data_IF_527574387959
#
_entry.id   IF_527574387959
#
_cell.length_a   1.000
_cell.length_b   1.000
_cell.length_c   1.000
_cell.angle_alpha   90.00
_cell.angle_beta   90.00
_cell.angle_gamma   90.00
#
_symmetry.space_group_name_H-M   'P 1'
#
loop_
_entity.id
_entity.type
_entity.pdbx_description
1 polymer ?
#
# COMPACT_ATOMS: atom_id res chain seq x y z
N UNK A 1 -5.43 -0.08 9.58
CA UNK A 1 -6.25 -0.44 8.21
C UNK A 1 -7.76 -0.50 8.12
N UNK A 2 -8.34 -1.21 9.14
CA UNK A 2 -9.50 -1.82 9.51
C UNK A 2 -10.10 -0.42 9.40
N UNK A 3 -9.95 0.26 9.87
CA UNK A 3 -10.48 1.63 9.55
C UNK A 3 -11.18 2.42 8.56
N UNK A 4 -9.81 2.05 7.36
CA UNK A 4 -9.82 2.67 6.34
C UNK A 4 -10.37 1.83 4.74
N UNK A 5 -11.22 0.46 5.32
CA UNK A 5 -11.92 -0.66 4.59
C UNK A 5 -11.00 -1.37 3.92
N UNK A 6 -9.84 -1.43 4.44
CA UNK A 6 -8.77 -2.73 4.18
C UNK A 6 -8.72 -4.10 4.74
N UNK A 7 -8.93 -5.16 3.89
CA UNK A 7 -8.56 -6.58 4.14
C UNK A 7 -7.76 -7.04 4.98
N UNK A 8 -7.17 -7.22 5.56
CA UNK A 8 -5.83 -8.21 6.05
C UNK A 8 -6.03 -9.79 5.30
N UNK A 9 -5.00 -9.92 4.63
CA UNK A 9 -4.58 -11.46 3.98
C UNK A 9 -2.92 -11.36 4.98
N UNK A 10 -3.13 -12.53 5.03
CA UNK A 10 -2.30 -13.33 5.79
C UNK A 10 -2.05 -14.64 4.69
N UNK A 11 -0.61 -14.76 4.16
CA UNK A 11 -0.45 -15.62 2.93
C UNK A 11 0.53 -16.34 4.27
N UNK A 12 -0.01 -17.69 4.26
CA UNK A 12 0.43 -18.58 5.07
C UNK A 12 1.88 -19.46 4.43
N UNK A 13 1.63 -19.29 3.22
CA UNK A 13 2.72 -20.00 2.00
C UNK A 13 4.09 -18.87 1.81
N UNK A 14 3.59 -18.19 2.28
CA UNK A 14 5.07 -17.18 1.62
C UNK A 14 5.59 -16.40 3.12
N UNK A 15 4.51 -16.45 4.63
CA UNK A 15 4.78 -15.87 5.61
C UNK A 15 4.35 -14.44 5.35
N UNK A 16 3.64 -14.02 4.14
CA UNK A 16 3.58 -12.49 3.80
C UNK A 16 2.09 -12.00 4.47
N UNK A 17 2.70 -11.09 5.39
CA UNK A 17 1.24 -10.16 5.33
C UNK A 17 0.89 -8.96 4.54
N UNK A 18 -0.31 -8.81 4.39
CA UNK A 18 -0.93 -7.39 2.92
C UNK A 18 -2.54 -7.43 3.54
N UNK A 19 -3.11 -5.98 2.91
CA UNK A 19 -3.91 -5.38 3.39
C UNK A 19 -4.14 -5.22 1.55
N UNK A 20 -5.87 -5.30 1.46
CA UNK A 20 -6.24 -5.26 0.24
C UNK A 20 -8.14 -4.63 0.38
N UNK A 21 -7.94 -3.48 -0.56
CA UNK A 21 -9.01 -2.83 -0.99
C UNK A 21 -9.79 -2.65 -2.27
N UNK A 22 -10.75 -3.12 -2.31
CA UNK A 22 -11.40 -3.16 -3.84
C UNK A 22 -11.90 -1.97 -4.02
N UNK A 23 -11.51 -1.61 -5.48
CA UNK A 23 -12.39 0.07 -5.66
C UNK A 23 -13.62 -0.41 -5.84
N UNK A 24 -14.34 -1.20 -6.52
CA UNK A 24 -16.00 -1.43 -6.63
C UNK A 24 -16.30 -2.89 -6.50
N UNK A 25 -17.48 -3.04 -6.29
CA UNK A 25 -17.81 -4.26 -5.96
C UNK A 25 -17.31 -5.78 -6.29
N UNK A 26 -16.38 -5.81 -7.60
CA UNK A 26 -15.64 -6.64 -7.87
C UNK A 26 -14.34 -6.91 -7.42
N UNK A 27 -13.93 -8.43 -7.58
CA UNK A 27 -12.43 -8.52 -6.84
C UNK A 27 -11.23 -7.43 -7.53
N UNK A 28 -11.56 -6.92 -8.49
CA UNK A 28 -10.71 -6.13 -9.23
C UNK A 28 -11.63 -4.87 -9.61
N UNK A 29 -10.60 -3.19 -10.12
CA UNK A 29 -9.28 -3.49 -9.23
C UNK A 29 -9.38 -2.92 -8.01
N UNK A 30 -8.08 -3.05 -7.20
CA UNK A 30 -7.88 -3.46 -5.96
C UNK A 30 -6.56 -2.49 -5.49
N UNK A 31 -6.68 -1.91 -4.68
CA UNK A 31 -5.66 -1.49 -3.84
C UNK A 31 -5.13 -2.49 -3.16
N UNK A 32 -3.99 -2.86 -3.37
CA UNK A 32 -2.77 -4.13 -2.94
C UNK A 32 -1.54 -3.10 -1.66
N UNK A 33 -1.71 -3.34 -0.45
CA UNK A 33 -0.39 -3.06 0.46
C UNK A 33 0.18 -3.49 1.35
N UNK A 34 1.63 -3.47 1.31
CA UNK A 34 2.34 -4.22 1.77
C UNK A 34 2.81 -3.34 3.19
N UNK A 35 2.93 -3.85 4.23
CA UNK A 35 3.81 -3.08 5.27
C UNK A 35 4.87 -3.94 5.59
N UNK A 36 5.92 -2.80 5.85
CA UNK A 36 7.10 -3.54 6.46
C UNK A 36 7.46 -2.46 7.26
N UNK A 37 8.71 -2.54 8.18
CA UNK A 37 9.50 -2.15 8.93
C UNK A 37 10.18 -1.58 8.31
N UNK A 38 10.33 -0.30 8.90
CA UNK A 38 11.28 1.11 8.05
C UNK A 38 12.38 0.90 9.45
N UNK A 39 13.29 1.14 8.54
CA UNK A 39 15.06 0.99 9.22
C UNK A 39 15.19 1.94 10.77
N UNK A 40 13.67 3.10 10.76
CA UNK A 40 13.83 3.87 11.90
C UNK A 40 12.93 3.04 13.28
N UNK A 41 12.17 2.14 12.70
CA UNK A 41 10.68 2.15 13.76
C UNK A 41 9.48 2.83 12.92
N UNK A 42 9.54 3.52 11.82
CA UNK A 42 8.53 3.79 11.07
C UNK A 42 8.09 2.67 10.28
N UNK A 43 7.18 2.98 9.40
CA UNK A 43 6.23 1.80 8.53
C UNK A 43 6.34 2.21 6.97
N UNK A 44 6.81 1.13 6.18
CA UNK A 44 6.89 1.31 5.06
C UNK A 44 5.63 0.73 4.92
N UNK A 45 4.70 1.62 3.66
CA UNK A 45 3.62 1.05 3.11
C UNK A 45 4.22 0.84 1.62
N UNK A 46 4.10 0.28 0.50
CA UNK A 46 4.23 -0.61 -1.00
C UNK A 46 2.68 -1.07 -0.88
N UNK A 47 2.58 0.37 -2.08
CA UNK A 47 0.83 0.49 -2.32
C UNK A 47 0.95 -0.23 -3.80
N UNK A 48 0.57 -1.03 -4.27
CA UNK A 48 0.32 -1.71 -5.19
C UNK A 48 -1.47 -1.32 -6.36
N UNK A 49 -2.05 -1.09 -7.31
CA UNK A 49 -2.88 -1.01 -8.02
C UNK A 49 -3.16 -2.23 -8.99
N UNK A 50 -3.93 -3.35 -7.96
CA UNK A 50 -4.21 -5.03 -8.94
C UNK A 50 -4.69 -4.33 -9.90
N UNK A 51 -5.31 -4.02 -11.53
CA UNK A 51 -5.84 -3.74 -12.27
C UNK A 51 -6.97 -6.12 -12.77
N UNK A 52 -6.24 -6.92 -12.63
CA UNK A 52 -6.44 -7.98 -12.62
C UNK A 52 -5.66 -9.20 -11.71
N UNK A 53 -6.60 -10.21 -11.39
CA UNK A 53 -6.06 -11.67 -11.14
C UNK A 53 -4.97 -12.01 -11.48
N UNK A 54 -3.14 -11.55 -10.89
CA UNK A 54 -2.21 -12.13 -11.62
C UNK A 54 -2.20 -14.05 -11.39
N UNK A 55 -2.34 -14.49 -12.44
CA UNK A 55 -2.41 -15.51 -13.03
C UNK A 55 -0.67 -15.73 -13.42
N UNK A 56 0.14 -16.20 -12.32
CA UNK A 56 1.28 -16.52 -12.13
C UNK A 56 1.97 -17.46 -12.76
N UNK A 57 2.29 -17.21 -14.23
CA UNK A 57 3.86 -17.45 -14.64
C UNK A 57 4.59 -16.56 -14.97
N UNK A 58 5.84 -16.46 -14.12
CA UNK A 58 6.87 -15.89 -14.32
C UNK A 58 7.23 -14.33 -14.81
N UNK A 59 6.11 -13.00 -14.88
CA UNK A 59 6.27 -11.72 -15.47
C UNK A 59 6.74 -11.19 -15.26
N UNK A 60 8.13 -10.49 -15.03
CA UNK A 60 8.78 -9.35 -14.55
C UNK A 60 7.59 -7.90 -14.02
N UNK A 61 7.68 -7.55 -13.20
CA UNK A 61 7.10 -6.08 -12.62
C UNK A 61 7.12 -4.73 -13.72
N UNK A 62 6.82 -4.89 -14.92
CA UNK A 62 7.16 -4.06 -15.86
C UNK A 62 5.73 -2.81 -15.88
N UNK A 63 5.13 -1.91 -15.12
CA UNK A 63 4.86 -0.98 -16.12
C UNK A 63 3.26 -0.80 -16.13
N UNK A 64 1.89 -0.19 -15.69
CA UNK A 64 1.35 0.06 -15.41
C UNK A 64 0.75 1.07 -14.14
N UNK A 65 0.81 2.04 -14.33
CA UNK A 65 0.40 3.19 -13.74
C UNK A 65 0.74 3.43 -12.00
N UNK A 66 2.15 3.38 -11.92
CA UNK A 66 2.77 4.43 -10.71
C UNK A 66 2.01 5.68 -10.43
N UNK A 67 1.07 6.05 -11.14
CA UNK A 67 1.03 7.23 -11.73
C UNK A 67 -0.46 7.72 -11.62
N UNK A 68 -1.28 6.75 -11.29
CA UNK A 68 -3.00 6.98 -11.43
C UNK A 68 -3.14 8.10 -10.28
N UNK A 69 -4.14 9.29 -10.72
CA UNK A 69 -4.37 10.49 -9.50
C UNK A 69 -5.16 9.35 -8.44
N UNK A 70 -5.54 7.95 -8.73
CA UNK A 70 -6.08 6.87 -7.61
C UNK A 70 -5.09 6.47 -6.31
N UNK A 71 -3.80 6.40 -7.39
CA UNK A 71 -3.57 5.89 -6.06
C UNK A 71 -2.46 6.92 -5.20
N UNK A 72 -1.87 8.16 -5.81
CA UNK A 72 -2.02 9.37 -5.07
C UNK A 72 -3.04 9.60 -4.20
N UNK A 73 -3.82 9.56 -4.44
CA UNK A 73 -5.76 10.13 -3.89
C UNK A 73 -5.45 8.74 -2.38
N UNK A 74 -5.28 7.83 -2.67
CA UNK A 74 -5.35 6.60 -1.73
C UNK A 74 -3.96 6.70 -0.78
N UNK A 75 -3.04 7.17 -1.18
CA UNK A 75 -1.51 7.13 -0.27
C UNK A 75 -1.85 8.46 0.90
N UNK A 76 -2.94 9.62 -0.01
CA UNK A 76 -2.67 10.62 0.93
C UNK A 76 -4.29 10.46 2.01
N UNK A 77 -5.04 9.52 1.64
CA UNK A 77 -5.92 9.28 2.50
C UNK A 77 -5.44 8.14 3.27
N UNK A 78 -4.56 7.18 3.18
CA UNK A 78 -3.35 6.71 4.21
C UNK A 78 -2.46 7.63 5.43
N UNK A 79 -2.01 8.37 4.61
CA UNK A 79 -1.11 9.45 5.37
C UNK A 79 -2.24 10.27 6.48
N UNK A 80 -3.43 10.68 5.56
CA UNK A 80 -4.51 12.15 6.84
C UNK A 80 -4.78 10.46 7.84
N UNK A 81 -5.19 9.37 7.76
CA UNK A 81 -6.28 8.62 8.49
C UNK A 81 -4.56 8.22 9.68
N UNK A 82 -3.34 8.12 9.18
CA UNK A 82 -2.56 7.51 10.27
C UNK A 82 -1.86 9.10 11.01
N UNK A 83 -2.79 10.14 10.98
CA UNK A 83 -2.34 11.39 11.45
C UNK A 83 -0.79 11.76 10.85
N UNK A 84 -0.34 11.28 9.99
CA UNK A 84 0.79 11.41 9.46
C UNK A 84 0.95 12.88 8.78
N UNK A 85 0.91 14.35 9.54
CA UNK A 85 1.52 15.04 9.41
C UNK A 85 3.05 15.19 8.50
N UNK A 86 3.01 15.48 7.47
CA UNK A 86 4.08 15.65 6.91
C UNK A 86 5.31 17.05 7.26
N UNK A 87 6.11 16.26 8.42
CA UNK A 87 6.71 17.21 8.63
C UNK A 87 7.73 17.70 8.23
N UNK A 88 8.02 18.92 6.94
CA UNK A 88 8.66 19.09 5.39
C UNK A 88 9.71 19.82 6.78
N UNK A 89 10.61 18.98 7.54
CA UNK A 89 12.12 20.18 8.20
C UNK A 89 12.66 19.62 7.05
N UNK A 90 13.51 20.37 6.17
CA UNK A 90 14.42 20.46 5.60
C UNK A 90 15.28 19.22 5.89
N UNK A 91 15.63 18.44 4.80
CA UNK A 91 17.18 17.86 4.65
C UNK A 91 17.26 16.07 5.30
N UNK A 92 16.51 15.88 6.31
CA UNK A 92 16.16 14.12 7.19
C UNK A 92 14.96 14.16 7.33
N UNK A 93 14.22 13.30 6.57
CA UNK A 93 12.97 12.75 7.17
C UNK A 93 13.50 11.66 7.80
N UNK A 94 13.20 11.84 9.35
CA UNK A 94 13.22 11.38 10.67
C UNK A 94 11.78 11.08 10.87
N UNK A 95 11.69 9.46 10.89
CA UNK A 95 10.06 8.98 11.81
C UNK A 95 10.63 8.17 13.20
N UNK A 96 10.03 9.02 14.21
CA UNK A 96 10.61 8.01 15.36
C UNK A 96 8.80 8.47 16.01
N UNK A 97 8.59 6.69 16.82
CA UNK A 97 7.31 6.50 17.40
C UNK A 97 8.23 5.71 18.59
#
# INVERSE_FOLDING_TARGET
MRQLGYIFIDDRRTGKQSYVRPIYREHYPRFHVYVSSGSNGGYLFDIHLDQKQSSYEGSHMHNAEYDSPLLATEAQRIKQALGTSDSTSSGITRLSL
#
